data_IF_194298722851
#
_entry.id   IF_194298722851
#
_cell.length_a   1.000
_cell.length_b   1.000
_cell.length_c   1.000
_cell.angle_alpha   90.00
_cell.angle_beta   90.00
_cell.angle_gamma   90.00
#
_symmetry.space_group_name_H-M   'P 1'
#
loop_
_entity.id
_entity.type
_entity.pdbx_description
1 polymer ?
#
# COMPACT_ATOMS: atom_id res chain seq x y z
N UNK A 1 31.96 -6.20 -33.22
CA UNK A 1 31.07 -6.62 -33.76
C UNK A 1 29.93 -6.06 -32.55
N UNK A 2 29.22 -5.00 -32.82
CA UNK A 2 28.30 -4.79 -31.84
C UNK A 2 27.08 -5.51 -31.88
N UNK A 3 26.38 -5.76 -30.81
CA UNK A 3 25.24 -6.27 -31.29
C UNK A 3 24.46 -5.68 -29.63
N UNK A 4 23.58 -4.11 -30.46
CA UNK A 4 22.31 -4.03 -30.09
C UNK A 4 21.51 -5.08 -29.93
N UNK A 5 20.26 -4.63 -28.26
CA UNK A 5 19.87 -3.24 -28.21
C UNK A 5 18.97 -3.39 -26.24
N UNK A 6 18.91 -2.87 -25.04
CA UNK A 6 17.77 -3.05 -24.90
C UNK A 6 16.98 -4.23 -24.27
N UNK A 7 17.43 -4.83 -23.49
CA UNK A 7 16.76 -6.09 -23.53
C UNK A 7 16.37 -6.36 -22.15
N UNK A 8 16.71 -5.25 -21.37
CA UNK A 8 15.92 -4.80 -19.45
C UNK A 8 14.43 -3.78 -19.79
N UNK A 9 13.74 -4.45 -20.78
CA UNK A 9 12.06 -4.02 -20.64
C UNK A 9 12.02 -4.75 -19.23
N UNK A 10 12.05 -3.91 -18.11
CA UNK A 10 11.22 -3.90 -16.81
C UNK A 10 10.98 -5.21 -16.53
N UNK A 11 11.68 -6.28 -15.94
CA UNK A 11 11.13 -7.35 -15.33
C UNK A 11 9.90 -7.34 -14.35
N UNK A 12 8.18 -7.85 -14.52
CA UNK A 12 7.50 -7.45 -13.75
C UNK A 12 7.31 -8.05 -12.53
N UNK A 13 7.47 -7.16 -11.17
CA UNK A 13 7.33 -7.54 -10.14
C UNK A 13 5.93 -8.22 -9.69
N UNK A 14 5.71 -9.35 -10.18
CA UNK A 14 4.31 -10.18 -9.49
C UNK A 14 4.47 -10.08 -8.23
N UNK A 15 5.31 -10.27 -7.47
CA UNK A 15 5.61 -10.18 -5.82
C UNK A 15 4.62 -9.08 -5.44
N UNK A 16 5.43 -8.15 -5.38
CA UNK A 16 5.14 -6.76 -5.22
C UNK A 16 3.52 -6.11 -5.66
N UNK A 17 2.93 -6.74 -6.77
CA UNK A 17 1.56 -6.37 -7.37
C UNK A 17 0.99 -7.21 -6.11
N UNK A 18 1.02 -8.73 -6.47
CA UNK A 18 0.49 -9.48 -5.34
C UNK A 18 0.20 -8.98 -3.46
N UNK A 19 1.34 -8.34 -3.45
CA UNK A 19 1.24 -7.49 -1.56
C UNK A 19 0.38 -6.36 -2.08
N UNK A 20 0.45 -5.41 -2.92
CA UNK A 20 0.20 -4.46 -3.30
C UNK A 20 -1.74 -4.69 -3.22
N UNK A 21 -2.32 -5.91 -4.01
CA UNK A 21 -3.72 -6.38 -4.16
C UNK A 21 -4.21 -6.77 -2.67
N UNK A 22 -3.29 -7.07 -1.63
CA UNK A 22 -3.61 -7.86 -0.80
C UNK A 22 -4.06 -6.30 0.50
N UNK A 23 -3.02 -5.83 0.08
CA UNK A 23 -3.09 -4.78 0.92
C UNK A 23 -4.35 -3.58 0.70
N UNK A 24 -4.70 -3.60 -0.34
CA UNK A 24 -6.14 -2.87 -0.85
C UNK A 24 -7.42 -4.37 -0.08
N UNK A 25 -7.02 -5.28 -0.55
CA UNK A 25 -8.00 -6.25 0.26
C UNK A 25 -8.32 -6.22 1.55
N UNK A 26 -7.58 -5.96 2.46
CA UNK A 26 -7.62 -5.47 3.82
C UNK A 26 -8.23 -3.90 3.99
N UNK A 27 -7.49 -3.34 3.29
CA UNK A 27 -8.11 -1.58 3.21
C UNK A 27 -10.17 -2.00 2.96
N UNK A 28 -10.70 -2.22 1.84
CA UNK A 28 -11.64 -2.75 1.78
C UNK A 28 -12.67 -3.06 2.76
N UNK A 29 -11.62 -4.55 3.46
CA UNK A 29 -12.41 -5.34 4.71
C UNK A 29 -12.74 -4.18 5.71
N UNK A 30 -11.79 -3.38 6.03
CA UNK A 30 -11.68 -2.71 7.38
C UNK A 30 -12.79 -1.48 7.25
N UNK A 31 -12.94 -1.08 5.76
CA UNK A 31 -14.33 -0.16 5.59
C UNK A 31 -15.46 -0.37 5.76
N UNK A 32 -15.15 -1.91 5.26
CA UNK A 32 -16.80 -2.82 5.78
C UNK A 32 -16.96 -3.41 7.05
N UNK A 33 -16.05 -3.01 7.58
CA UNK A 33 -15.73 -3.47 9.66
C UNK A 33 -16.06 -2.11 10.07
N UNK A 34 -15.58 -0.71 9.56
CA UNK A 34 -16.13 0.61 10.35
C UNK A 34 -14.69 0.86 11.07
N UNK A 35 -13.21 0.01 10.86
CA UNK A 35 -12.13 0.56 11.47
C UNK A 35 -10.92 0.97 10.94
N UNK A 36 -11.55 1.54 8.98
CA UNK A 36 -10.84 2.00 8.12
C UNK A 36 -9.98 3.38 8.59
N UNK A 37 -10.22 3.61 9.71
CA UNK A 37 -9.40 5.16 10.14
C UNK A 37 -9.25 4.80 11.37
N UNK A 38 -9.18 3.30 12.08
CA UNK A 38 -8.63 3.35 13.12
C UNK A 38 -7.17 2.61 12.77
N UNK A 39 -6.18 3.21 13.64
CA UNK A 39 -4.80 3.11 13.74
C UNK A 39 -4.48 1.82 14.43
N UNK A 40 -4.01 0.87 14.17
CA UNK A 40 -3.63 -0.51 14.69
C UNK A 40 -2.52 -0.58 15.59
N UNK A 41 -1.67 0.48 15.63
CA UNK A 41 -0.40 0.60 16.95
C UNK A 41 -1.48 1.55 18.03
N UNK A 42 -1.97 2.88 17.61
CA UNK A 42 -2.55 3.12 18.74
C UNK A 42 -3.78 3.44 19.21
N UNK A 43 -4.94 3.02 18.23
CA UNK A 43 -6.52 2.81 18.38
C UNK A 43 -7.03 3.87 18.02
N UNK A 44 -6.49 5.04 18.25
CA UNK A 44 -6.69 6.74 17.25
C UNK A 44 -6.93 6.27 15.97
N UNK A 45 -7.93 7.36 15.35
CA UNK A 45 -7.89 7.61 13.69
C UNK A 45 -6.43 8.10 13.18
N UNK A 46 -6.51 7.31 12.48
CA UNK A 46 -5.30 7.75 10.93
C UNK A 46 -6.19 9.14 10.74
N UNK A 47 -4.68 10.14 10.24
CA UNK A 47 -5.28 11.31 9.53
C UNK A 47 -5.89 11.13 8.18
N UNK A 48 -6.62 11.84 7.57
CA UNK A 48 -7.19 11.86 5.70
C UNK A 48 -6.25 11.90 4.90
N UNK A 49 -5.10 13.20 5.44
CA UNK A 49 -3.93 13.48 4.97
C UNK A 49 -3.15 12.14 4.63
N UNK A 50 -3.46 11.31 5.00
CA UNK A 50 -2.33 9.97 5.46
C UNK A 50 -2.68 8.95 4.60
N UNK A 51 -4.58 9.17 4.62
CA UNK A 51 -4.72 8.05 3.73
C UNK A 51 -5.38 8.41 2.01
N UNK A 52 -5.46 9.80 1.77
CA UNK A 52 -5.13 10.18 0.97
C UNK A 52 -3.90 10.40 0.11
N UNK A 53 -3.01 10.12 0.68
CA UNK A 53 -1.83 9.73 0.05
C UNK A 53 -1.11 8.64 -0.07
N UNK A 54 -1.70 7.68 0.96
CA UNK A 54 -1.68 6.21 0.91
C UNK A 54 -2.99 5.47 1.58
N UNK A 55 -3.98 4.90 0.78
CA UNK A 55 -5.14 4.72 1.27
C UNK A 55 -5.47 3.14 2.31
N UNK A 56 -4.24 2.43 1.50
CA UNK A 56 -3.94 0.83 2.68
C UNK A 56 -3.47 1.56 3.88
N UNK A 57 -3.05 2.23 3.93
CA UNK A 57 -2.20 2.59 5.30
C UNK A 57 -2.94 2.66 6.89
N UNK A 58 -2.23 1.10 7.78
CA UNK A 58 -3.23 0.79 9.25
C UNK A 58 -2.76 1.27 10.07
N UNK A 59 -1.81 2.74 9.71
CA UNK A 59 -0.96 3.57 11.13
C UNK A 59 -0.93 5.20 10.49
N UNK A 60 -1.39 5.61 11.36
CA UNK A 60 -0.88 7.11 11.65
C UNK A 60 0.29 7.71 10.92
N UNK A 61 1.03 8.72 10.73
CA UNK A 61 2.34 9.19 10.28
C UNK A 61 3.00 8.99 11.73
N UNK A 62 2.93 7.95 12.31
CA UNK A 62 3.95 7.81 13.70
C UNK A 62 5.24 8.47 13.36
N UNK A 63 6.54 8.89 13.61
CA UNK A 63 7.90 8.99 13.81
C UNK A 63 8.36 7.86 14.57
N UNK A 64 8.70 6.87 13.53
CA UNK A 64 9.89 5.32 13.89
C UNK A 64 10.59 5.58 15.27
#
# INVERSE_FOLDING_TARGET
>A
MSMNENQHETAINLIAIEQDLADVEIALSRLEAGTYWTCEVTGNDIPDSVLEQRPTSRVANLPR
#
